data_IF_066472632492
#
_entry.id   IF_066472632492
#
_cell.length_a   1.000
_cell.length_b   1.000
_cell.length_c   1.000
_cell.angle_alpha   90.00
_cell.angle_beta   90.00
_cell.angle_gamma   90.00
#
_symmetry.space_group_name_H-M   'P 1'
#
loop_
_entity.id
_entity.type
_entity.pdbx_description
1 polymer ?
#
# COMPACT_ATOMS: atom_id res chain seq x y z
N UNK A 1 -10.07 2.61 14.46
CA UNK A 1 -9.05 2.83 13.53
C UNK A 1 -8.72 2.44 12.56
N UNK A 2 -7.90 1.95 12.29
CA UNK A 2 -7.58 1.10 10.99
C UNK A 2 -8.73 0.58 10.46
N UNK A 3 -9.56 -0.27 10.75
CA UNK A 3 -10.85 -0.43 10.09
C UNK A 3 -11.13 0.50 9.51
N UNK A 4 -11.57 2.31 9.85
CA UNK A 4 -12.47 3.36 9.49
C UNK A 4 -11.73 3.41 8.20
N UNK A 5 -10.36 3.71 8.11
CA UNK A 5 -9.14 3.77 7.37
C UNK A 5 -9.65 3.23 6.16
N UNK A 6 -9.79 2.13 6.01
CA UNK A 6 -9.84 0.89 5.31
C UNK A 6 -11.22 0.74 4.59
N UNK A 7 -12.22 1.43 5.43
CA UNK A 7 -14.04 1.48 4.68
C UNK A 7 -13.76 3.01 3.90
N UNK A 8 -12.93 3.75 4.67
CA UNK A 8 -12.76 5.15 3.90
C UNK A 8 -12.03 4.92 2.14
N UNK A 9 -10.80 3.96 2.54
CA UNK A 9 -9.94 3.51 1.32
C UNK A 9 -11.12 2.71 0.31
N UNK A 10 -11.75 1.61 0.36
CA UNK A 10 -12.59 1.22 -0.46
C UNK A 10 -13.97 1.60 -0.91
N UNK A 11 -14.38 3.11 0.01
CA UNK A 11 -15.41 3.70 -0.83
C UNK A 11 -14.42 4.65 -1.73
N UNK A 12 -13.55 5.35 -1.53
CA UNK A 12 -12.64 5.91 -2.59
C UNK A 12 -12.46 5.29 -3.62
N UNK A 13 -12.56 4.04 -4.19
CA UNK A 13 -12.12 3.38 -4.84
C UNK A 13 -13.51 2.77 -5.95
N UNK A 14 -14.60 2.67 -4.49
CA UNK A 14 -16.11 2.68 -5.48
C UNK A 14 -16.68 3.75 -5.82
N UNK A 15 -16.47 5.33 -5.06
CA UNK A 15 -17.04 6.43 -5.90
C UNK A 15 -15.98 6.46 -7.20
N UNK A 16 -14.92 6.41 -7.02
CA UNK A 16 -13.76 6.53 -8.39
C UNK A 16 -14.52 5.96 -9.54
N UNK A 17 -14.54 4.54 -9.25
CA UNK A 17 -15.44 3.53 -10.07
C UNK A 17 -16.80 4.34 -10.82
N UNK A 18 -17.50 4.62 -10.29
CA UNK A 18 -19.15 4.53 -10.73
C UNK A 18 -19.38 6.31 -10.21
N UNK A 19 -18.69 6.82 -9.58
CA UNK A 19 -18.88 8.27 -9.41
C UNK A 19 -18.25 9.07 -9.27
N UNK A 20 -17.30 9.38 -10.16
CA UNK A 20 -16.11 9.89 -10.42
C UNK A 20 -16.26 11.52 -10.22
N UNK A 21 -17.60 12.46 -10.43
CA UNK A 21 -17.84 13.68 -10.45
C UNK A 21 -18.21 13.81 -8.48
N UNK A 22 -18.48 13.23 -8.33
CA UNK A 22 -18.25 13.34 -6.52
C UNK A 22 -16.87 13.97 -5.65
N UNK A 23 -15.79 13.06 -7.07
CA UNK A 23 -14.43 13.18 -6.40
C UNK A 23 -13.77 14.58 -6.30
N UNK A 24 -14.40 14.87 -7.37
CA UNK A 24 -13.70 16.48 -8.55
C UNK A 24 -14.99 17.87 -8.05
N UNK A 25 -16.16 17.39 -7.88
CA UNK A 25 -16.91 18.39 -7.57
C UNK A 25 -16.63 18.82 -6.03
N UNK A 26 -17.21 20.29 -6.40
CA UNK A 26 -16.88 21.03 -5.16
C UNK A 26 -18.42 21.52 -4.74
N UNK A 27 -19.94 20.77 -4.96
CA UNK A 27 -20.98 20.99 -4.48
C UNK A 27 -21.22 20.89 -3.34
N UNK A 28 -22.33 21.03 -2.27
CA UNK A 28 -22.28 20.81 -1.11
C UNK A 28 -22.12 19.23 -0.56
N UNK A 29 -22.80 18.12 -0.93
CA UNK A 29 -22.82 16.74 -1.34
C UNK A 29 -21.25 16.51 -1.48
N UNK A 30 -20.63 16.33 -2.45
CA UNK A 30 -18.90 16.43 -2.16
C UNK A 30 -18.30 17.15 -1.26
N UNK A 31 -18.50 18.23 -0.89
CA UNK A 31 -17.57 18.61 0.38
C UNK A 31 -18.33 17.97 1.72
N UNK A 32 -19.92 17.39 2.04
CA UNK A 32 -19.55 16.69 3.30
C UNK A 32 -19.65 15.30 3.24
N UNK A 33 -19.06 14.52 1.88
CA UNK A 33 -19.06 13.43 1.73
C UNK A 33 -17.25 12.89 1.47
N UNK A 34 -16.34 14.29 1.27
CA UNK A 34 -15.55 14.24 1.22
C UNK A 34 -14.50 13.61 1.99
N UNK A 35 -14.72 13.76 3.51
CA UNK A 35 -13.92 12.53 4.14
C UNK A 35 -14.11 11.09 4.34
N UNK A 36 -15.38 10.34 4.07
CA UNK A 36 -15.34 9.33 3.55
C UNK A 36 -15.33 8.60 2.64
N UNK A 37 -14.53 9.80 1.57
CA UNK A 37 -14.31 9.35 0.32
C UNK A 37 -12.63 9.54 -0.18
N UNK A 38 -12.09 9.96 1.00
CA UNK A 38 -10.89 10.70 0.70
C UNK A 38 -9.65 9.19 0.74
N UNK A 39 -9.72 8.49 0.10
CA UNK A 39 -8.53 7.74 0.00
C UNK A 39 -7.20 7.52 0.10
N UNK A 40 -7.11 9.19 0.12
CA UNK A 40 -4.96 8.71 -0.40
C UNK A 40 -4.50 9.36 1.27
N UNK A 41 -5.57 10.37 1.79
CA UNK A 41 -5.16 10.44 3.17
C UNK A 41 -5.80 9.38 4.14
N UNK A 42 -6.50 8.69 3.52
CA UNK A 42 -6.59 7.35 4.92
C UNK A 42 -5.84 6.52 4.66
N UNK A 43 -5.02 6.16 3.38
CA UNK A 43 -4.06 5.70 3.58
C UNK A 43 -2.39 6.42 3.82
N UNK A 44 -2.25 7.94 4.11
CA UNK A 44 -1.13 8.90 4.85
C UNK A 44 -1.15 8.22 6.18
N UNK A 45 -3.07 7.93 6.94
CA UNK A 45 -2.96 7.83 7.89
C UNK A 45 -2.80 5.91 8.59
N UNK A 46 -2.66 5.07 7.28
CA UNK A 46 -1.89 3.90 7.94
C UNK A 46 -0.63 4.25 8.13
N UNK A 47 -0.02 4.98 7.38
CA UNK A 47 1.48 5.14 7.52
C UNK A 47 1.92 6.08 8.82
N UNK A 48 1.32 7.05 9.05
CA UNK A 48 1.39 7.53 10.34
C UNK A 48 1.39 6.87 11.77
N UNK A 49 0.32 6.06 11.24
CA UNK A 49 0.12 5.17 12.43
C UNK A 49 0.84 3.85 12.72
N UNK A 50 1.38 3.12 11.55
CA UNK A 50 2.06 2.35 11.62
C UNK A 50 4.01 3.02 12.20
N UNK A 51 4.18 4.19 11.34
CA UNK A 51 5.53 4.92 12.44
C UNK A 51 5.08 4.95 13.93
N UNK A 52 3.75 5.17 14.45
CA UNK A 52 3.95 5.68 15.49
C UNK A 52 3.52 4.56 16.30
N UNK A 53 2.85 3.38 15.67
CA UNK A 53 3.47 1.97 16.46
C UNK A 53 4.62 1.52 16.98
N UNK A 54 5.50 1.82 15.91
CA UNK A 54 6.54 1.32 15.47
C UNK A 54 7.44 2.41 16.54
N UNK A 55 7.23 3.64 16.18
CA UNK A 55 8.48 4.24 17.97
C UNK A 55 8.17 3.81 19.37
N UNK A 56 6.99 3.50 19.53
CA UNK A 56 6.30 3.15 20.88
C UNK A 56 7.19 2.08 21.86
N UNK A 57 7.68 1.43 21.04
CA UNK A 57 8.42 0.47 21.90
C UNK A 57 10.33 1.04 22.65
N UNK A 58 10.58 2.14 21.72
CA UNK A 58 11.68 2.68 22.12
C UNK A 58 11.41 3.71 22.84
N UNK A 59 10.65 4.72 22.49
CA UNK A 59 9.95 5.22 23.53
C UNK A 59 9.63 5.22 25.05
N UNK A 60 9.17 3.81 25.09
CA UNK A 60 8.83 3.32 26.49
C UNK A 60 10.24 2.45 26.86
N UNK A 61 11.38 2.48 26.38
CA UNK A 61 12.61 1.66 26.60
C UNK A 61 12.40 0.28 26.81
N UNK A 62 11.55 -0.54 25.77
CA UNK A 62 11.40 -1.36 25.39
C UNK A 62 11.90 -2.04 24.57
N UNK A 63 13.10 -1.64 24.39
CA UNK A 63 14.01 -2.60 23.08
C UNK A 63 13.88 -3.66 22.82
N UNK A 64 13.18 -4.63 21.69
CA UNK A 64 13.21 -5.60 21.37
C UNK A 64 14.29 -6.30 20.58
N UNK A 65 14.85 -7.11 20.72
CA UNK A 65 15.89 -7.53 19.71
C UNK A 65 15.67 -7.42 18.21
N UNK A 66 16.24 -6.32 17.17
CA UNK A 66 15.76 -6.24 16.10
C UNK A 66 15.94 -6.99 15.22
N UNK A 67 16.38 -8.47 15.41
CA UNK A 67 15.88 -9.71 14.43
C UNK A 67 14.39 -9.60 14.75
N UNK A 68 14.11 -9.75 15.98
CA UNK A 68 12.92 -10.67 15.98
C UNK A 68 12.20 -9.60 15.64
N UNK A 69 11.72 -8.35 15.54
CA UNK A 69 11.50 -7.28 15.53
C UNK A 69 11.28 -7.42 13.63
N UNK A 70 11.89 -7.28 13.23
CA UNK A 70 12.55 -7.21 11.84
C UNK A 70 10.90 -8.76 11.03
N UNK A 71 11.67 -9.82 11.76
CA UNK A 71 10.81 -11.33 11.41
C UNK A 71 9.98 -11.05 11.40
N UNK A 72 8.93 -10.48 12.76
CA UNK A 72 7.71 -10.51 12.60
C UNK A 72 7.09 -9.59 11.83
N UNK A 73 7.62 -8.80 11.48
CA UNK A 73 7.20 -7.87 10.32
C UNK A 73 6.90 -8.15 8.95
N UNK A 74 7.91 -8.76 8.87
CA UNK A 74 8.28 -9.11 7.31
C UNK A 74 7.58 -10.51 7.40
N UNK A 75 6.98 -11.31 8.62
CA UNK A 75 6.25 -12.63 7.51
C UNK A 75 4.56 -11.61 8.01
N UNK A 76 4.89 -10.82 9.04
CA UNK A 76 2.93 -10.01 8.87
C UNK A 76 2.67 -9.57 7.08
N UNK A 77 3.70 -8.64 6.72
CA UNK A 77 3.41 -7.64 5.60
C UNK A 77 3.83 -8.60 4.25
N UNK A 78 4.98 -9.36 4.14
CA UNK A 78 5.29 -9.68 3.25
C UNK A 78 4.30 -11.03 3.06
N UNK A 79 4.19 -11.98 3.86
CA UNK A 79 3.29 -13.23 3.90
C UNK A 79 1.75 -12.92 3.27
N UNK A 80 1.17 -12.16 3.26
CA UNK A 80 -0.01 -11.72 2.81
C UNK A 80 0.06 -10.79 1.23
N UNK A 81 1.34 -10.62 1.18
CA UNK A 81 1.70 -9.40 0.13
C UNK A 81 2.13 -10.60 -1.38
N UNK A 82 2.91 -12.16 -0.90
CA UNK A 82 3.17 -12.83 -1.43
C UNK A 82 1.98 -13.49 -2.20
N UNK A 83 0.84 -13.73 -1.13
CA UNK A 83 -0.40 -13.98 -1.56
C UNK A 83 -1.08 -13.47 -3.16
N UNK A 84 -1.16 -12.43 -1.86
CA UNK A 84 -1.56 -11.44 -3.29
C UNK A 84 -0.92 -11.56 -4.47
N UNK A 85 0.03 -11.32 -4.54
CA UNK A 85 1.19 -11.15 -6.04
C UNK A 85 0.72 -12.75 -6.64
N UNK A 86 0.48 -13.77 -6.16
CA UNK A 86 0.31 -15.17 -6.37
C UNK A 86 -0.99 -14.67 -7.24
N UNK A 87 -2.19 -14.44 -6.90
CA UNK A 87 -3.40 -14.04 -7.06
C UNK A 87 -3.46 -13.13 -8.25
N UNK A 88 -2.67 -12.18 -7.88
CA UNK A 88 -2.54 -10.94 -9.06
C UNK A 88 -1.41 -10.94 -10.76
N UNK A 89 -0.69 -12.21 -10.27
CA UNK A 89 0.29 -12.93 -11.42
C UNK A 89 -0.84 -14.34 -12.05
N UNK A 90 -1.71 -15.08 -11.40
CA UNK A 90 -2.59 -16.14 -12.21
C UNK A 90 -3.74 -15.27 -13.04
N UNK A 91 -4.21 -13.90 -12.42
CA UNK A 91 -5.19 -13.61 -13.12
C UNK A 91 -4.22 -12.37 -14.54
N UNK A 92 -3.11 -11.86 -14.47
CA UNK A 92 -2.58 -10.97 -15.08
C UNK A 92 -2.27 -12.48 -16.20
N UNK A 93 -1.67 -13.94 -15.74
CA UNK A 93 -1.81 -15.12 -17.07
C UNK A 93 -2.77 -15.39 -18.05
N UNK A 94 -3.74 -15.20 -17.46
CA UNK A 94 -5.26 -15.62 -17.94
C UNK A 94 -5.79 -14.42 -18.52
N UNK A 95 -5.80 -13.08 -18.29
CA UNK A 95 -6.81 -12.00 -18.65
C UNK A 95 -5.96 -10.99 -19.11
N UNK A 96 -4.60 -10.94 -19.48
CA UNK A 96 -3.65 -9.86 -19.65
C UNK A 96 -4.06 -8.93 -21.36
N UNK A 97 -4.80 -7.80 -21.30
CA UNK A 97 -4.88 -7.15 -22.33
C UNK A 97 -5.25 -5.56 -21.83
N UNK A 98 -5.31 -4.66 -23.19
CA UNK A 98 -5.70 -3.75 -22.74
C UNK A 98 -7.00 -3.71 -22.06
N UNK A 99 -7.47 -3.32 -21.44
CA UNK A 99 -8.70 -4.10 -20.94
C UNK A 99 -9.93 -2.17 -20.75
N UNK A 100 -9.56 -1.37 -21.78
CA UNK A 100 -10.32 -0.55 -22.23
C UNK A 100 -10.45 0.67 -21.25
N UNK A 101 -9.95 0.29 -20.04
CA UNK A 101 -10.18 1.38 -18.72
C UNK A 101 -8.86 1.98 -18.89
N UNK A 102 -9.21 3.35 -18.43
CA UNK A 102 -8.72 4.74 -18.01
C UNK A 102 -8.20 5.24 -16.65
N UNK A 103 -7.69 5.97 -16.38
CA UNK A 103 -6.77 6.16 -15.33
C UNK A 103 -5.90 5.24 -14.79
N UNK A 104 -6.16 5.55 -13.22
CA UNK A 104 -5.62 4.59 -12.26
C UNK A 104 -5.03 3.19 -12.60
N UNK A 105 -6.23 2.40 -13.32
CA UNK A 105 -6.28 0.98 -13.89
C UNK A 105 -5.78 1.11 -14.85
N UNK A 106 -5.33 1.46 -15.70
CA UNK A 106 -4.92 1.91 -16.93
C UNK A 106 -3.56 0.45 -16.98
N UNK A 107 -2.57 0.81 -15.91
CA UNK A 107 -1.60 0.18 -15.84
C UNK A 107 -1.38 -1.16 -15.51
N UNK A 108 -3.01 -1.86 -14.75
CA UNK A 108 -2.75 -3.42 -14.72
C UNK A 108 -3.11 -4.13 -15.23
N UNK A 109 -2.24 -5.25 -15.67
CA UNK A 109 -2.34 -5.90 -16.45
C UNK A 109 -2.27 -5.88 -17.62
N UNK A 110 -2.01 -5.01 -18.32
CA UNK A 110 -1.56 -3.96 -19.44
C UNK A 110 -0.48 -4.70 -20.29
N UNK A 111 -0.08 -5.89 -19.88
CA UNK A 111 1.43 -6.14 -21.04
C UNK A 111 1.62 -8.01 -19.66
N UNK A 112 1.26 -8.53 -20.53
CA UNK A 112 1.87 -10.26 -20.13
C UNK A 112 3.10 -10.56 -19.41
N UNK A 113 2.78 -11.63 -18.16
CA UNK A 113 3.88 -10.88 -16.63
C UNK A 113 5.25 -11.27 -17.90
N UNK A 114 5.92 -10.43 -17.04
CA UNK A 114 7.40 -10.95 -17.38
C UNK A 114 8.17 -11.05 -16.00
N UNK A 115 9.40 -11.87 -16.10
CA UNK A 115 10.25 -12.16 -15.13
C UNK A 115 11.16 -11.36 -14.22
N UNK A 116 11.35 -10.67 -15.34
CA UNK A 116 11.87 -9.49 -14.45
C UNK A 116 11.31 -8.87 -13.84
N UNK A 117 10.11 -8.22 -14.06
CA UNK A 117 9.23 -7.43 -13.29
C UNK A 117 8.71 -8.54 -11.95
N UNK A 118 8.54 -9.52 -12.46
CA UNK A 118 8.41 -10.19 -10.87
C UNK A 118 9.45 -10.57 -9.80
N UNK A 119 10.39 -10.52 -9.95
CA UNK A 119 11.25 -10.78 -9.50
C UNK A 119 11.95 -8.89 -8.64
N UNK A 120 11.35 -7.87 -9.07
CA UNK A 120 11.08 -6.95 -8.66
C UNK A 120 10.16 -6.47 -7.59
N UNK A 121 8.98 -7.24 -7.96
CA UNK A 121 8.06 -7.45 -6.97
C UNK A 121 9.00 -8.65 -5.85
N UNK A 122 9.06 -9.57 -5.85
CA UNK A 122 9.55 -10.32 -4.88
C UNK A 122 11.28 -9.61 -3.78
N UNK A 123 12.00 -8.82 -4.61
CA UNK A 123 12.98 -7.81 -3.81
C UNK A 123 12.77 -6.79 -3.55
N UNK A 124 11.52 -6.15 -3.74
CA UNK A 124 11.08 -4.83 -3.19
C UNK A 124 12.49 -3.67 -3.92
N UNK A 125 13.32 -4.07 -4.47
CA UNK A 125 14.44 -3.42 -4.61
C UNK A 125 14.51 -2.50 -6.22
N UNK A 126 14.97 -1.16 -5.73
CA UNK A 126 14.64 -0.25 -6.92
C UNK A 126 13.63 0.79 -6.97
N UNK A 127 13.61 1.34 -8.25
CA UNK A 127 12.11 2.15 -8.71
C UNK A 127 11.48 0.96 -9.70
N UNK A 128 10.76 0.63 -10.09
CA UNK A 128 10.06 -0.60 -10.55
C UNK A 128 8.33 -0.31 -10.27
N UNK A 129 7.42 -0.62 -11.08
CA UNK A 129 5.83 -0.45 -11.74
C UNK A 129 5.18 -1.26 -11.04
N UNK A 130 5.23 -1.00 -9.21
CA UNK A 130 4.83 -1.78 -8.32
C UNK A 130 3.31 -1.66 -8.57
N UNK A 131 2.07 -0.93 -9.92
CA UNK A 131 0.77 -0.69 -9.92
C UNK A 131 1.15 -2.14 -11.13
N UNK A 132 1.71 -2.54 -11.64
CA UNK A 132 1.93 -3.35 -12.96
C UNK A 132 0.91 -4.83 -12.37
N UNK A 133 0.96 -5.54 -11.38
CA UNK A 133 0.11 -6.32 -11.31
C UNK A 133 -1.24 -6.10 -10.14
N UNK A 134 -1.14 -5.40 -9.25
CA UNK A 134 -2.07 -4.28 -8.49
C UNK A 134 -1.71 -3.14 -8.07
N UNK A 135 -2.81 -2.21 -8.48
CA UNK A 135 -2.79 -0.97 -8.08
C UNK A 135 -2.46 -0.11 -6.61
N UNK A 136 -3.02 -1.37 -5.69
CA UNK A 136 -2.89 -1.43 -4.30
C UNK A 136 -1.05 -1.25 -3.50
N UNK A 137 -0.50 -2.58 -4.25
CA UNK A 137 1.27 -2.45 -4.24
C UNK A 137 1.81 -1.27 -3.43
N UNK A 138 1.39 -0.21 -4.20
CA UNK A 138 2.53 0.32 -4.10
C UNK A 138 2.77 0.97 -2.14
N UNK A 139 1.58 0.78 -1.57
CA UNK A 139 1.51 1.31 -0.08
C UNK A 139 2.61 0.38 0.70
N UNK A 140 2.26 -0.86 0.26
CA UNK A 140 3.04 -1.95 1.11
C UNK A 140 4.70 -1.90 0.93
N UNK A 141 4.83 -1.50 -0.40
CA UNK A 141 6.14 -1.39 -0.91
C UNK A 141 7.29 -0.52 0.24
N UNK A 142 6.34 0.71 0.58
CA UNK A 142 7.20 1.74 1.26
C UNK A 142 6.98 1.48 2.39
N UNK A 143 5.67 0.76 2.75
CA UNK A 143 5.28 0.48 4.19
C UNK A 143 6.52 -0.65 4.91
N UNK A 144 6.91 -1.58 3.72
CA UNK A 144 8.26 -2.53 4.06
C UNK A 144 9.22 -2.36 4.20
N UNK A 145 9.83 -1.05 3.34
CA UNK A 145 11.39 -0.36 3.04
C UNK A 145 11.14 0.82 4.39
N UNK A 146 9.93 1.14 4.74
CA UNK A 146 10.41 2.23 6.13
C UNK A 146 10.25 1.46 6.74
N UNK A 147 9.71 0.27 7.58
CA UNK A 147 10.04 -0.90 8.30
C UNK A 147 10.97 -1.36 8.78
N UNK A 148 11.86 -1.47 7.80
CA UNK A 148 13.31 -1.88 7.69
C UNK A 148 14.16 -0.93 8.20
N UNK A 149 13.83 0.48 7.56
CA UNK A 149 15.08 1.68 8.17
C UNK A 149 14.51 2.18 9.36
N UNK A 150 13.14 2.00 9.95
CA UNK A 150 12.68 3.36 10.47
C UNK A 150 13.82 2.36 12.31
N UNK A 151 14.11 1.41 12.68
CA UNK A 151 15.14 1.07 13.66
C UNK A 151 16.48 1.78 13.62
N UNK A 152 16.92 1.64 12.62
CA UNK A 152 18.33 2.40 12.62
C UNK A 152 18.27 3.93 12.75
N UNK A 153 17.38 4.61 11.89
CA UNK A 153 16.91 6.07 11.96
C UNK A 153 16.66 6.00 13.44
N UNK A 154 16.17 5.23 14.38
CA UNK A 154 15.89 5.28 16.03
C UNK A 154 17.25 5.77 16.74
N UNK A 155 18.50 4.37 16.21
CA UNK A 155 19.48 4.47 16.66
C UNK A 155 20.52 5.52 16.77
N UNK A 156 20.12 5.92 14.75
CA UNK A 156 21.26 7.03 14.60
C UNK A 156 20.52 8.50 15.38
N UNK A 157 19.35 9.05 15.68
CA UNK A 157 18.53 9.50 16.70
C UNK A 157 19.14 10.34 18.35
N UNK A 158 19.28 8.74 18.68
CA UNK A 158 19.34 8.30 20.11
C UNK A 158 20.64 8.40 20.96
N UNK A 159 21.43 8.50 19.37
CA UNK A 159 23.12 8.18 19.82
C UNK A 159 23.92 9.83 19.69
#
# INVERSE_FOLDING_TARGET
MRGIAALVVLFHHYTHMFYPSLLTGTGVAAVILSPFISGHESVIYFFLLSGFVLSLPFLRGKNRPYPIFVRRRVLRIYGPYLAALALALAGCSLWHSQLGVSGWRAGTWSAPVDLHSVIQHLLFIGDYNYNRYNTAFWSLVYEMRISLIFPLLFLAATN
#
